data_IF_946703277393
#
_entry.id   IF_946703277393
#
_cell.length_a   1.000
_cell.length_b   1.000
_cell.length_c   1.000
_cell.angle_alpha   90.00
_cell.angle_beta   90.00
_cell.angle_gamma   90.00
#
_symmetry.space_group_name_H-M   'P 1'
#
loop_
_entity.id
_entity.type
_entity.pdbx_description
1 polymer ?
#
# COMPACT_ATOMS: atom_id res chain seq x y z
N UNK A 1 -15.65 3.52 -2.39
CA UNK A 1 -15.06 4.86 -2.44
C UNK A 1 -13.86 4.69 -3.15
N UNK A 2 -13.14 5.53 -3.97
CA UNK A 2 -12.32 5.69 -4.66
C UNK A 2 -11.75 6.24 -3.81
N UNK A 3 -10.35 5.80 -3.03
CA UNK A 3 -9.21 6.67 -1.88
C UNK A 3 -8.77 7.58 -2.88
N UNK A 4 -8.90 8.91 -2.46
CA UNK A 4 -8.66 10.17 -3.09
C UNK A 4 -7.50 10.10 -2.05
N UNK A 5 -6.17 11.09 -2.06
CA UNK A 5 -5.02 11.38 -1.45
C UNK A 5 -5.62 11.65 -0.44
N UNK A 6 -6.24 13.56 -0.70
CA UNK A 6 -7.50 13.52 0.85
C UNK A 6 -8.12 12.46 1.74
N UNK A 7 -8.60 11.34 1.43
CA UNK A 7 -9.22 10.43 2.09
C UNK A 7 -8.38 9.94 2.45
N UNK A 8 -7.15 9.37 2.23
CA UNK A 8 -5.93 9.24 2.73
C UNK A 8 -5.49 9.96 3.72
N UNK A 9 -5.31 11.62 3.83
CA UNK A 9 -5.09 12.37 5.49
C UNK A 9 -6.10 12.37 6.12
N UNK A 10 -6.47 11.88 6.14
CA UNK A 10 -7.92 12.15 6.86
C UNK A 10 -8.33 10.81 7.77
N UNK A 11 -7.44 9.75 7.22
CA UNK A 11 -7.43 8.17 8.03
C UNK A 11 -6.33 8.09 8.83
N UNK A 12 -6.61 7.00 10.23
CA UNK A 12 -5.71 6.67 10.80
C UNK A 12 -4.46 6.22 10.72
N UNK A 13 -4.68 5.67 9.02
CA UNK A 13 -2.86 5.43 8.51
C UNK A 13 -1.46 6.71 8.00
N UNK A 14 -2.53 7.99 8.04
CA UNK A 14 -1.77 8.86 7.44
C UNK A 14 -0.86 9.44 8.87
N UNK A 15 0.42 9.45 8.51
CA UNK A 15 1.15 10.28 8.93
C UNK A 15 1.28 11.67 8.76
N UNK A 16 1.65 12.69 9.56
CA UNK A 16 1.87 13.78 9.24
C UNK A 16 3.21 14.12 8.67
N UNK A 17 4.54 13.20 8.55
CA UNK A 17 5.74 12.83 8.66
C UNK A 17 5.66 12.58 6.95
N UNK A 18 4.39 11.79 6.66
CA UNK A 18 4.80 11.11 5.22
C UNK A 18 4.36 12.17 3.86
N UNK A 19 5.70 12.84 4.01
CA UNK A 19 6.24 14.71 3.24
C UNK A 19 6.55 13.72 1.59
N UNK A 20 6.37 12.61 1.14
CA UNK A 20 7.33 12.16 0.11
C UNK A 20 6.57 10.73 -0.20
N UNK A 21 6.42 10.67 -1.75
CA UNK A 21 5.80 9.13 -2.16
C UNK A 21 6.36 8.74 -3.76
N UNK A 22 6.47 7.60 -3.71
CA UNK A 22 6.45 6.83 -4.91
C UNK A 22 5.15 6.25 -5.58
N UNK A 23 5.32 5.93 -6.65
CA UNK A 23 4.10 5.47 -7.26
C UNK A 23 4.75 4.58 -8.30
N UNK A 24 4.44 3.50 -8.44
CA UNK A 24 4.45 2.41 -9.30
C UNK A 24 2.92 1.54 -9.65
N UNK A 25 2.47 2.16 -10.88
CA UNK A 25 1.10 1.54 -10.94
C UNK A 25 0.06 2.18 -10.08
N UNK A 26 -0.58 0.51 -9.30
CA UNK A 26 -1.28 0.89 -8.32
C UNK A 26 -0.23 0.77 -6.90
N UNK A 27 0.92 0.39 -6.76
CA UNK A 27 1.51 0.66 -5.64
C UNK A 27 2.16 1.94 -5.24
N UNK A 28 1.54 2.21 -4.25
CA UNK A 28 2.17 3.66 -3.30
C UNK A 28 2.92 4.25 -2.25
N UNK A 29 4.28 3.92 -2.12
CA UNK A 29 4.97 3.62 -1.15
C UNK A 29 5.34 5.36 -0.76
N UNK A 30 4.67 5.72 0.72
CA UNK A 30 4.73 7.13 1.79
C UNK A 30 5.86 7.13 2.69
N UNK A 31 6.51 7.80 2.33
CA UNK A 31 7.55 7.89 3.56
C UNK A 31 8.13 9.40 4.28
N UNK A 32 8.63 9.30 5.15
CA UNK A 32 9.03 10.68 5.31
C UNK A 32 11.00 10.48 4.98
N UNK A 33 10.95 12.21 4.76
CA UNK A 33 11.72 11.98 3.38
C UNK A 33 13.46 11.49 4.08
N UNK A 34 14.00 11.74 5.12
CA UNK A 34 14.76 10.71 5.45
C UNK A 34 14.93 9.40 5.31
N UNK A 35 13.80 8.58 4.96
CA UNK A 35 13.63 7.60 4.61
C UNK A 35 13.65 7.25 2.80
N UNK A 36 14.23 7.82 2.17
CA UNK A 36 14.21 8.21 0.81
C UNK A 36 14.89 6.98 0.25
N UNK A 37 16.07 6.86 0.70
CA UNK A 37 17.35 5.31 0.09
C UNK A 37 16.17 4.26 0.93
N UNK A 38 15.75 3.91 1.70
CA UNK A 38 14.88 2.75 2.37
C UNK A 38 13.57 2.46 0.90
N UNK A 39 12.72 4.00 0.92
CA UNK A 39 11.89 3.76 -0.09
C UNK A 39 12.35 3.35 -1.50
N UNK A 40 13.18 4.13 -2.25
CA UNK A 40 13.90 3.51 -3.32
C UNK A 40 14.29 2.06 -3.01
N UNK A 41 14.90 1.52 -2.20
CA UNK A 41 15.17 -0.23 -2.29
C UNK A 41 13.99 -0.77 -2.02
N UNK A 42 12.73 -0.60 -2.02
CA UNK A 42 11.60 -0.67 -1.82
C UNK A 42 11.05 -1.12 -3.13
N UNK A 43 11.19 0.08 -3.89
CA UNK A 43 10.44 0.51 -5.16
C UNK A 43 11.55 -0.38 -6.05
N UNK A 44 12.84 -0.82 -6.38
CA UNK A 44 13.37 -1.53 -7.26
C UNK A 44 13.45 -2.91 -6.44
N UNK A 45 13.44 -3.30 -5.72
CA UNK A 45 13.26 -4.81 -5.25
C UNK A 45 11.83 -4.98 -5.76
N UNK A 46 10.32 -4.34 -5.57
CA UNK A 46 9.35 -4.73 -6.26
C UNK A 46 9.71 -4.85 -7.63
N UNK A 47 10.25 -4.14 -8.30
CA UNK A 47 10.38 -4.20 -9.72
C UNK A 47 11.41 -5.63 -10.70
N UNK A 48 12.12 -5.61 -9.39
CA UNK A 48 13.18 -6.70 -9.56
C UNK A 48 12.54 -8.45 -9.48
N UNK A 49 11.76 -8.25 -7.98
CA UNK A 49 11.10 -9.21 -7.94
C UNK A 49 9.57 -9.99 -8.44
N UNK A 50 8.94 -8.58 -8.49
CA UNK A 50 7.33 -8.92 -8.47
C UNK A 50 6.80 -8.05 -10.10
N UNK A 51 7.40 -8.40 -11.23
CA UNK A 51 7.24 -8.18 -12.52
C UNK A 51 5.36 -8.51 -12.54
N UNK A 52 5.31 -9.57 -12.54
CA UNK A 52 4.41 -10.42 -13.25
C UNK A 52 3.27 -10.12 -12.16
N UNK A 53 3.61 -9.92 -11.21
CA UNK A 53 2.56 -9.78 -9.99
C UNK A 53 2.21 -8.09 -10.59
N UNK A 54 2.96 -7.48 -10.51
CA UNK A 54 2.72 -6.09 -10.94
C UNK A 54 2.22 -5.42 -11.78
N UNK A 55 2.27 -6.72 -13.21
CA UNK A 55 1.48 -6.13 -14.49
C UNK A 55 0.03 -6.83 -14.33
N UNK A 56 -0.06 -7.94 -13.32
CA UNK A 56 -1.68 -8.44 -12.76
C UNK A 56 -2.44 -7.24 -11.96
N UNK A 57 -1.79 -6.83 -11.25
CA UNK A 57 -2.16 -5.98 -10.05
C UNK A 57 -2.47 -4.42 -11.18
N UNK A 58 -1.78 -3.81 -11.55
CA UNK A 58 -2.01 -2.68 -13.23
C UNK A 58 -3.26 -3.10 -13.18
N UNK A 59 -3.29 -4.36 -14.46
CA UNK A 59 -5.29 -4.80 -14.46
C UNK A 59 -6.01 -4.46 -13.94
N UNK A 60 -5.92 -5.04 -13.00
CA UNK A 60 -7.04 -4.91 -11.25
C UNK A 60 -7.15 -3.57 -11.06
N UNK A 61 -6.29 -2.72 -11.12
CA UNK A 61 -6.73 -1.60 -10.75
C UNK A 61 -6.82 -0.48 -11.87
N UNK A 62 -6.82 -0.77 -13.17
CA UNK A 62 -7.55 -0.19 -13.74
C UNK A 62 -8.72 -0.09 -14.09
N UNK A 63 -9.44 -1.78 -13.45
CA UNK A 63 -10.72 -1.91 -13.65
C UNK A 63 -11.57 -1.31 -12.32
N UNK A 64 -10.89 -1.26 -10.97
CA UNK A 64 -11.64 -0.85 -9.89
C UNK A 64 -11.00 0.46 -9.45
N UNK A 65 -9.93 1.06 -10.11
CA UNK A 65 -9.61 2.24 -9.53
C UNK A 65 -8.97 2.18 -7.78
N UNK A 66 -8.89 1.12 -7.56
CA UNK A 66 -7.87 0.90 -5.94
C UNK A 66 -6.91 0.63 -6.17
N UNK A 67 -5.99 0.98 -4.78
CA UNK A 67 -4.58 0.97 -4.65
C UNK A 67 -4.03 -0.01 -3.50
N UNK A 68 -2.81 -0.22 -3.53
CA UNK A 68 -1.74 -1.20 -2.57
C UNK A 68 -0.95 0.38 -2.19
N UNK A 69 -1.24 0.80 -1.01
CA UNK A 69 -0.36 1.73 -0.26
C UNK A 69 0.72 1.24 1.03
N UNK A 70 1.57 1.35 0.75
CA UNK A 70 2.55 0.85 1.48
C UNK A 70 2.99 2.27 2.18
N UNK A 71 3.29 2.36 3.85
CA UNK A 71 3.10 3.38 4.43
C UNK A 71 4.61 3.00 5.52
N UNK A 72 5.74 3.76 5.53
CA UNK A 72 7.40 3.64 5.65
C UNK A 72 6.99 4.29 7.24
N UNK A 73 5.93 3.85 8.21
CA UNK A 73 6.16 4.84 9.29
C UNK A 73 7.52 5.33 9.95
N UNK A 74 8.06 6.90 10.30
CA UNK A 74 9.23 6.85 10.97
C UNK A 74 9.61 6.31 11.90
N UNK A 75 8.67 5.89 12.76
CA UNK A 75 8.78 5.22 14.13
C UNK A 75 7.61 4.02 14.84
N UNK A 76 8.40 3.28 15.63
CA UNK A 76 7.36 2.66 16.31
C UNK A 76 6.46 3.01 16.38
N UNK A 77 6.07 4.36 17.41
CA UNK A 77 4.97 4.69 17.92
C UNK A 77 3.87 4.97 16.72
N UNK A 78 4.48 5.93 15.99
CA UNK A 78 4.07 6.03 14.95
C UNK A 78 3.11 4.97 13.89
N UNK A 79 4.22 3.99 13.85
CA UNK A 79 3.09 2.57 13.53
C UNK A 79 2.09 2.40 14.22
N UNK A 80 2.35 2.53 15.59
CA UNK A 80 1.30 1.03 16.63
C UNK A 80 -0.14 2.30 16.47
N UNK A 81 0.36 3.52 16.94
CA UNK A 81 -0.92 4.25 16.34
C UNK A 81 -1.76 4.15 15.72
N UNK A 82 -1.38 3.94 14.15
CA UNK A 82 -2.09 3.17 12.88
C UNK A 82 -2.74 2.03 12.98
N UNK A 83 -2.23 0.94 13.70
CA UNK A 83 -2.33 -0.10 13.67
C UNK A 83 -2.64 -0.48 15.25
N UNK A 84 -3.69 -0.37 15.28
CA UNK A 84 -4.04 -0.24 17.01
C UNK A 84 -4.04 -1.99 17.42
N UNK A 85 -4.41 -2.85 16.23
CA UNK A 85 -4.27 -4.18 16.90
C UNK A 85 -2.92 -5.15 16.19
N UNK A 86 -1.86 -4.37 16.10
CA UNK A 86 -0.56 -4.60 16.14
C UNK A 86 0.58 -5.00 17.25
N UNK A 87 0.60 -6.45 17.22
CA UNK A 87 1.55 -6.84 18.10
C UNK A 87 2.98 -5.86 17.88
N UNK A 88 3.18 -5.82 19.60
CA UNK A 88 4.46 -4.84 19.29
C UNK A 88 5.66 -5.59 18.56
N UNK A 89 5.46 -6.89 18.33
CA UNK A 89 6.58 -7.88 17.94
C UNK A 89 6.38 -7.50 16.90
N UNK A 90 5.18 -7.83 16.11
CA UNK A 90 4.93 -7.39 14.53
C UNK A 90 5.95 -6.48 13.40
N UNK A 91 6.38 -6.56 12.48
CA UNK A 91 7.25 -5.52 12.13
C UNK A 91 6.94 -4.63 11.03
N UNK A 92 5.51 -5.59 10.70
CA UNK A 92 4.68 -4.96 9.31
C UNK A 92 2.98 -5.71 9.82
N UNK A 93 2.24 -4.65 9.06
CA UNK A 93 0.66 -4.96 9.46
C UNK A 93 0.19 -4.69 7.80
N UNK A 94 -0.91 -5.59 7.68
CA UNK A 94 -1.51 -5.71 7.04
C UNK A 94 -3.05 -5.26 6.59
N UNK A 95 -3.65 -4.29 6.23
CA UNK A 95 -5.55 -3.94 6.60
C UNK A 95 -5.77 -3.58 5.06
N UNK A 96 -7.14 -3.89 4.78
CA UNK A 96 -7.85 -3.86 4.27
C UNK A 96 -8.61 -2.08 4.13
N UNK A 97 -8.52 -1.26 3.48
CA UNK A 97 -8.92 -0.54 3.46
C UNK A 97 -10.14 -0.03 2.21
N UNK A 98 -11.42 -0.37 2.10
CA UNK A 98 -12.24 0.28 1.68
C UNK A 98 -11.85 -0.97 0.23
N UNK A 99 -11.84 -0.52 -0.62
CA UNK A 99 -11.00 -1.34 -1.77
C UNK A 99 -9.38 -1.54 -1.97
N UNK A 100 -8.72 -0.58 -1.29
CA UNK A 100 -7.56 -0.21 -1.23
C UNK A 100 -6.85 -1.68 -0.15
N UNK A 101 -5.86 -1.53 -0.26
CA UNK A 101 -4.84 -2.57 0.81
C UNK A 101 -3.91 -1.97 1.36
N UNK A 102 -3.25 -1.70 3.00
CA UNK A 102 -2.76 -0.71 3.46
C UNK A 102 -1.88 -1.82 3.89
N UNK A 103 -0.56 -1.47 3.45
CA UNK A 103 0.90 -1.90 4.22
C UNK A 103 1.31 -1.34 5.42
N UNK A 104 1.59 -1.21 6.35
CA UNK A 104 2.62 -0.75 7.12
C UNK A 104 3.44 -0.77 7.39
N UNK A 105 4.57 -0.26 7.90
CA UNK A 105 5.88 -1.16 8.07
C UNK A 105 6.72 -0.22 9.30
N UNK A 106 7.02 -0.84 10.13
CA UNK A 106 7.53 -0.14 11.39
C UNK A 106 9.36 0.40 11.04
N UNK A 107 9.54 1.41 10.78
CA UNK A 107 10.92 2.00 10.49
C UNK A 107 11.73 1.73 12.03
N UNK A 108 12.75 2.00 11.68
CA UNK A 108 13.61 1.25 10.80
C UNK A 108 13.48 0.03 10.56
N UNK A 109 13.43 -0.48 8.85
CA UNK A 109 13.27 -1.46 8.92
C UNK A 109 15.14 -2.12 8.06
N UNK A 110 14.64 -3.09 9.12
CA UNK A 110 16.48 -4.12 8.31
C UNK A 110 15.70 -5.04 7.40
N UNK A 111 17.25 -5.20 7.09
CA UNK A 111 16.87 -6.11 5.55
C UNK A 111 15.96 -7.44 5.55
N UNK A 112 16.10 -8.32 7.04
CA UNK A 112 14.63 -9.00 6.96
C UNK A 112 13.41 -8.89 6.92
N UNK A 113 13.10 -7.93 7.56
CA UNK A 113 12.17 -7.08 7.31
C UNK A 113 11.61 -6.38 6.12
N UNK A 114 12.70 -6.25 5.28
CA UNK A 114 12.30 -5.74 3.66
C UNK A 114 11.91 -7.20 3.09
N UNK A 115 12.46 -7.66 3.39
CA UNK A 115 12.34 -9.07 2.46
C UNK A 115 10.47 -9.86 2.44
N UNK A 116 9.94 -9.80 3.99
CA UNK A 116 9.09 -10.05 4.51
C UNK A 116 7.76 -9.21 3.77
N UNK A 117 7.95 -7.11 3.76
CA UNK A 117 7.98 -6.54 2.88
C UNK A 117 7.46 -7.24 1.26
N UNK A 118 8.41 -7.55 0.78
CA UNK A 118 8.58 -7.83 -0.61
C UNK A 118 7.31 -8.98 -0.69
N UNK A 119 7.38 -10.23 0.23
CA UNK A 119 6.60 -11.11 0.49
C UNK A 119 5.40 -10.53 0.20
N UNK A 120 4.87 -10.25 1.70
CA UNK A 120 3.68 -9.71 1.93
C UNK A 120 3.04 -8.48 0.48
N UNK A 121 3.56 -7.80 0.09
CA UNK A 121 3.13 -7.32 -1.16
C UNK A 121 3.25 -8.42 -2.19
N UNK A 122 4.02 -8.96 -2.73
CA UNK A 122 3.38 -10.51 -3.28
C UNK A 122 2.11 -10.82 -3.02
N UNK A 123 2.10 -11.59 -1.94
CA UNK A 123 1.14 -12.40 -1.48
C UNK A 123 -0.40 -11.69 -1.37
N UNK A 124 -0.53 -10.02 -1.08
CA UNK A 124 -1.53 -9.19 -1.40
C UNK A 124 -1.50 -8.61 -2.92
N UNK A 125 -0.68 -8.69 -3.56
CA UNK A 125 -0.89 -8.72 -5.43
C UNK A 125 -1.89 -9.75 -6.19
N UNK A 126 -1.20 -11.20 -5.70
CA UNK A 126 -2.18 -12.34 -5.96
C UNK A 126 -3.14 -12.37 -5.58
N UNK A 127 -3.36 -11.79 -4.31
CA UNK A 127 -5.01 -12.32 -3.50
C UNK A 127 -6.01 -11.14 -3.61
N UNK A 128 -5.35 -9.53 -4.41
CA UNK A 128 -5.71 -8.46 -4.46
C UNK A 128 -6.61 -8.76 -5.53
N UNK A 129 -8.38 -8.92 -5.03
CA UNK A 129 -9.52 -9.34 -6.32
C UNK A 129 -10.74 -7.20 -5.55
N UNK A 130 -10.20 -6.13 -5.92
CA UNK A 130 -10.36 -4.68 -5.59
C UNK A 130 -12.40 -4.84 -6.42
N UNK A 131 -12.96 -5.24 -5.98
CA UNK A 131 -14.06 -4.59 -6.88
C UNK A 131 -14.33 -4.08 -7.87
N UNK A 132 -15.13 -5.04 -8.95
CA UNK A 132 -14.72 -4.24 -10.23
C UNK A 132 -15.90 -2.89 -10.27
N UNK A 133 -15.68 -2.11 -10.88
CA UNK A 133 -16.39 -1.12 -11.72
C UNK A 133 -17.29 -2.03 -12.80
N UNK A 134 -18.40 -2.55 -12.38
CA UNK A 134 -19.15 -2.65 -13.44
C UNK A 134 -19.75 -2.04 -13.30
N UNK A 135 -19.79 -1.00 -14.49
CA UNK A 135 -20.76 0.21 -14.33
C UNK A 135 -22.31 -0.28 -14.49
N UNK A 136 -23.00 -0.18 -13.81
CA UNK A 136 -24.66 -0.59 -14.36
C UNK A 136 -24.58 -0.06 -15.87
N UNK A 137 -24.74 -0.86 -16.80
CA UNK A 137 -24.82 0.33 -17.98
C UNK A 137 -26.00 0.38 -18.24
N UNK A 138 -26.41 1.34 -17.70
CA UNK A 138 -27.69 1.96 -18.26
C UNK A 138 -28.19 1.81 -19.68
N UNK A 139 -28.54 0.99 -19.83
CA UNK A 139 -29.22 0.12 -21.02
C UNK A 139 -30.63 0.06 -20.07
N UNK A 140 -32.13 0.91 -20.85
CA UNK A 140 -33.05 1.22 -20.77
C UNK A 140 -33.56 2.17 -20.27
N UNK A 141 -34.57 3.29 -20.86
CA UNK A 141 -35.12 2.71 -22.42
C UNK A 141 -35.45 4.17 -23.09
N UNK A 142 -35.87 4.05 -24.14
CA UNK A 142 -36.31 5.09 -25.28
C UNK A 142 -37.12 6.03 -24.52
#
# INVERSE_FOLDING_TARGET
>A
MRSSYTTLMQSKYFNPAFNSAIFDGPVRIYFAQFHEALALKVYFMIQQQLPTETAKAKEAAKASGANILVMIYPTADSFQLSFENAKSENPLECEKWGEDVVIGTRGPLEDENLQLLIDTLRMTMENWKPASLVRPSALQEL
#
